data_IF_513103495122
#
_entry.id   IF_513103495122
#
_cell.length_a   1.000
_cell.length_b   1.000
_cell.length_c   1.000
_cell.angle_alpha   90.00
_cell.angle_beta   90.00
_cell.angle_gamma   90.00
#
_symmetry.space_group_name_H-M   'P 1'
#
loop_
_entity.id
_entity.type
_entity.pdbx_description
1 polymer ?
#
# COMPACT_ATOMS: atom_id res chain seq x y z
N UNK A 1 40.84 24.16 -79.96
CA UNK A 1 40.09 25.10 -80.26
C UNK A 1 38.78 25.55 -78.93
N UNK A 2 38.79 26.34 -78.40
CA UNK A 2 38.40 27.19 -77.18
C UNK A 2 37.03 28.09 -78.63
N UNK A 3 36.13 27.32 -77.71
CA UNK A 3 34.63 28.06 -77.89
C UNK A 3 34.23 29.45 -76.88
N UNK A 4 33.99 30.16 -76.29
CA UNK A 4 33.89 31.16 -75.27
C UNK A 4 32.33 31.33 -75.50
N UNK A 5 31.74 31.27 -74.40
CA UNK A 5 30.29 31.38 -74.50
C UNK A 5 29.64 32.88 -74.39
N UNK A 6 29.72 33.80 -74.31
CA UNK A 6 29.29 35.17 -73.73
C UNK A 6 28.14 35.10 -73.38
N UNK A 7 27.54 35.01 -72.15
CA UNK A 7 25.68 35.42 -71.82
C UNK A 7 25.58 36.94 -71.34
N UNK A 8 24.78 37.48 -71.77
CA UNK A 8 24.29 38.79 -71.57
C UNK A 8 23.70 39.08 -70.44
N UNK A 9 24.23 39.88 -69.66
CA UNK A 9 23.10 40.42 -68.15
C UNK A 9 22.17 41.10 -68.83
N UNK A 10 21.11 41.07 -68.79
CA UNK A 10 19.76 41.81 -68.94
C UNK A 10 19.34 42.28 -67.44
N UNK A 11 19.08 43.78 -67.13
CA UNK A 11 18.26 43.93 -66.08
C UNK A 11 16.93 43.65 -65.82
N UNK A 12 16.18 43.01 -64.78
CA UNK A 12 15.20 43.35 -64.46
C UNK A 12 15.13 43.41 -62.94
N UNK A 13 14.92 44.52 -62.54
CA UNK A 13 15.11 45.05 -61.02
C UNK A 13 13.54 45.45 -61.06
N UNK A 14 12.77 44.80 -60.35
CA UNK A 14 11.52 45.47 -59.20
C UNK A 14 10.14 44.47 -59.15
N UNK A 15 9.64 44.45 -58.09
CA UNK A 15 8.57 43.44 -57.63
C UNK A 15 8.79 42.46 -56.63
N UNK A 16 8.82 42.55 -55.56
CA UNK A 16 8.22 41.58 -54.39
C UNK A 16 8.37 42.24 -53.58
N UNK A 17 8.26 43.20 -52.73
CA UNK A 17 7.89 43.78 -51.66
C UNK A 17 6.78 43.75 -50.91
N UNK A 18 6.52 41.95 -51.19
CA UNK A 18 4.60 41.61 -50.93
C UNK A 18 4.02 40.50 -50.02
N UNK A 19 5.73 39.58 -49.84
CA UNK A 19 5.73 38.48 -49.42
C UNK A 19 5.97 37.90 -48.06
N UNK A 20 6.30 39.08 -47.06
CA UNK A 20 7.40 38.78 -46.00
C UNK A 20 6.23 38.79 -45.02
N UNK A 21 5.22 39.23 -45.10
CA UNK A 21 4.60 40.07 -44.07
C UNK A 21 3.02 38.63 -43.56
N UNK A 22 2.82 37.52 -44.34
CA UNK A 22 2.14 36.87 -44.42
C UNK A 22 2.39 35.30 -43.25
N UNK A 23 3.89 35.45 -43.04
CA UNK A 23 4.55 33.88 -42.63
C UNK A 23 4.83 34.33 -41.05
N UNK A 24 4.20 35.45 -40.10
CA UNK A 24 4.58 35.46 -38.96
C UNK A 24 3.28 35.70 -37.93
N UNK A 25 1.96 35.10 -38.28
CA UNK A 25 0.71 34.26 -37.70
C UNK A 25 0.61 33.52 -37.60
N UNK A 26 1.29 32.04 -37.81
CA UNK A 26 1.23 30.90 -37.30
C UNK A 26 2.31 30.60 -36.11
N UNK A 27 2.78 30.88 -35.26
CA UNK A 27 3.30 30.39 -34.12
C UNK A 27 2.48 31.02 -33.12
N UNK A 28 1.63 30.44 -33.09
CA UNK A 28 0.64 30.20 -31.74
C UNK A 28 1.09 29.21 -31.07
N UNK A 29 2.16 29.54 -29.68
CA UNK A 29 2.73 28.73 -28.55
C UNK A 29 1.16 27.42 -28.69
N UNK A 30 1.83 26.20 -29.32
CA UNK A 30 0.67 24.83 -28.76
C UNK A 30 0.87 25.01 -27.76
N UNK A 31 -0.34 24.53 -26.85
CA UNK A 31 -0.65 24.77 -25.50
C UNK A 31 0.41 23.46 -24.74
N UNK A 32 1.55 23.71 -24.31
CA UNK A 32 2.17 22.64 -23.66
C UNK A 32 1.30 21.83 -22.59
N UNK A 33 1.22 20.65 -23.28
CA UNK A 33 0.52 19.71 -22.91
C UNK A 33 1.56 19.12 -21.90
N UNK A 34 0.78 19.41 -20.29
CA UNK A 34 1.13 19.13 -19.39
C UNK A 34 1.69 17.75 -19.46
N UNK A 35 3.15 17.94 -19.22
CA UNK A 35 4.35 16.28 -18.86
C UNK A 35 3.65 15.65 -18.09
N UNK A 36 3.11 14.49 -18.45
CA UNK A 36 1.99 13.19 -17.74
C UNK A 36 3.02 13.02 -16.94
N UNK A 37 2.42 13.12 -15.64
CA UNK A 37 3.13 12.24 -14.21
C UNK A 37 3.01 11.62 -14.27
N UNK A 38 3.83 9.70 -13.88
CA UNK A 38 3.60 9.04 -13.60
C UNK A 38 3.35 8.84 -11.92
N UNK A 39 2.46 7.99 -11.22
CA UNK A 39 2.43 7.56 -10.13
C UNK A 39 2.10 6.09 -9.60
N UNK A 40 3.23 5.57 -9.10
CA UNK A 40 3.47 4.51 -8.65
C UNK A 40 3.08 3.87 -6.85
N UNK A 41 1.77 3.34 -6.93
CA UNK A 41 1.73 2.60 -5.91
C UNK A 41 1.93 1.27 -5.06
N UNK A 42 2.72 1.30 -4.26
CA UNK A 42 3.23 -0.31 -3.86
C UNK A 42 1.99 -0.73 -3.02
N UNK A 43 1.62 -2.08 -3.04
CA UNK A 43 0.84 -2.81 -2.42
C UNK A 43 1.28 -4.37 -1.72
N UNK A 44 0.32 -5.10 -1.92
CA UNK A 44 0.91 -5.94 -1.56
C UNK A 44 -0.13 -6.86 -2.17
N UNK A 45 -0.15 -8.55 -2.47
CA UNK A 45 -0.88 -9.51 -2.76
C UNK A 45 -2.41 -9.06 -3.27
N UNK A 46 -2.70 -9.30 -4.60
CA UNK A 46 -4.00 -9.02 -5.41
C UNK A 46 -5.31 -9.38 -4.23
N UNK A 47 -5.38 -10.25 -4.17
CA UNK A 47 -6.40 -11.03 -2.98
C UNK A 47 -6.48 -9.90 -1.86
N UNK A 48 -5.56 -9.27 -1.06
CA UNK A 48 -5.45 -8.34 -0.17
C UNK A 48 -5.74 -7.16 -0.02
N UNK A 49 -6.52 -6.68 0.74
CA UNK A 49 -6.86 -5.19 0.86
C UNK A 49 -5.91 -4.09 0.39
N UNK A 50 -4.55 -4.44 0.39
CA UNK A 50 -3.48 -3.17 0.02
C UNK A 50 -3.88 -2.98 -1.31
N UNK A 51 -4.22 -4.32 -2.01
CA UNK A 51 -4.52 -3.92 -3.77
C UNK A 51 -5.79 -3.37 -3.73
N UNK A 52 -6.82 -3.64 -3.34
CA UNK A 52 -7.97 -2.86 -3.43
C UNK A 52 -7.81 -1.29 -3.20
N UNK A 53 -7.04 -1.21 -2.05
CA UNK A 53 -6.66 0.26 -1.37
C UNK A 53 -5.95 1.07 -2.59
N UNK A 54 -5.20 0.58 -2.94
CA UNK A 54 -3.98 1.42 -3.73
C UNK A 54 -4.99 1.12 -5.59
N UNK A 55 -6.07 0.20 -6.03
CA UNK A 55 -6.42 0.43 -6.98
C UNK A 55 -7.77 1.46 -6.54
N UNK A 56 -8.45 1.44 -5.49
CA UNK A 56 -9.32 2.53 -4.98
C UNK A 56 -8.62 4.36 -5.21
N UNK A 57 -7.40 4.10 -4.80
CA UNK A 57 -7.05 5.66 -4.73
C UNK A 57 -6.47 5.86 -6.42
N UNK A 58 -5.57 4.58 -7.17
CA UNK A 58 -5.53 5.52 -8.52
C UNK A 58 -6.95 5.76 -9.07
N UNK A 59 -7.77 4.92 -8.88
CA UNK A 59 -9.26 5.12 -9.62
C UNK A 59 -9.34 6.76 -9.52
N UNK A 60 -9.55 6.93 -8.48
CA UNK A 60 -9.93 8.50 -7.77
C UNK A 60 -9.03 9.39 -8.59
N UNK A 61 -8.06 9.21 -8.56
CA UNK A 61 -6.71 10.39 -8.68
C UNK A 61 -7.39 10.00 -10.88
N UNK A 62 -6.96 9.10 -11.17
CA UNK A 62 -7.02 9.49 -12.22
C UNK A 62 -8.78 9.54 -13.22
N UNK A 63 -9.26 9.19 -12.62
CA UNK A 63 -10.65 10.57 -12.58
C UNK A 63 -10.73 12.14 -13.51
N UNK A 64 -9.83 12.74 -12.18
CA UNK A 64 -9.35 14.22 -12.48
C UNK A 64 -8.14 14.49 -13.72
N UNK A 65 -7.56 13.45 -14.32
CA UNK A 65 -6.57 13.36 -14.97
C UNK A 65 -6.10 14.51 -15.42
N UNK A 66 -7.21 14.83 -16.69
CA UNK A 66 -7.11 15.73 -17.73
C UNK A 66 -6.84 16.98 -16.90
N UNK A 67 -7.26 17.43 -15.99
CA UNK A 67 -6.72 18.83 -14.82
C UNK A 67 -5.02 18.78 -14.47
N UNK A 68 -5.16 17.81 -13.80
CA UNK A 68 -3.53 17.69 -13.21
C UNK A 68 -2.55 16.90 -13.60
N UNK A 69 -2.76 16.16 -14.83
CA UNK A 69 -1.71 15.49 -15.54
C UNK A 69 -1.15 14.31 -14.69
N UNK A 70 -1.56 13.98 -13.26
CA UNK A 70 -0.74 12.52 -12.79
C UNK A 70 -1.86 11.24 -13.53
N UNK A 71 -0.92 10.07 -13.90
CA UNK A 71 -1.35 8.96 -14.19
C UNK A 71 -0.85 8.23 -12.77
N UNK A 72 -1.99 7.78 -12.14
CA UNK A 72 -1.59 6.90 -10.95
C UNK A 72 -1.85 5.30 -11.63
N UNK A 73 -1.09 4.16 -11.00
CA UNK A 73 -1.38 2.79 -11.15
C UNK A 73 -0.60 2.27 -10.16
N UNK A 74 -1.17 1.12 -10.28
CA UNK A 74 -1.47 0.24 -8.83
C UNK A 74 -0.59 -1.21 -9.14
N UNK A 75 1.02 -1.47 -7.87
CA UNK A 75 1.53 -2.78 -8.21
C UNK A 75 1.49 -3.70 -7.27
N UNK A 76 0.97 -4.88 -7.35
CA UNK A 76 0.94 -6.29 -6.74
C UNK A 76 2.82 -6.30 -6.23
N UNK A 77 2.68 -6.33 -4.81
CA UNK A 77 4.15 -6.20 -4.30
C UNK A 77 4.45 -7.17 -2.94
N UNK A 78 5.28 -7.37 -2.90
CA UNK A 78 5.75 -8.16 -1.43
C UNK A 78 5.09 -8.14 0.01
N UNK A 79 4.77 -6.83 -0.09
CA UNK A 79 4.07 -6.09 0.92
C UNK A 79 5.32 -4.90 1.77
N UNK A 80 4.26 -4.87 3.00
CA UNK A 80 4.93 -3.49 3.77
C UNK A 80 6.75 -3.32 3.65
N UNK A 81 7.50 -4.12 4.08
CA UNK A 81 9.04 -4.00 4.00
C UNK A 81 9.41 -3.75 2.85
N UNK A 82 8.93 -4.56 1.49
CA UNK A 82 9.30 -4.55 -0.01
C UNK A 82 8.60 -3.15 -0.01
N UNK A 83 7.67 -2.52 -0.08
CA UNK A 83 7.09 -1.09 -0.26
C UNK A 83 7.94 -0.07 -0.09
N UNK A 84 8.58 -0.01 1.49
CA UNK A 84 9.45 0.75 2.12
C UNK A 84 10.83 0.65 1.53
N UNK A 85 11.50 -0.51 1.42
CA UNK A 85 12.37 -0.30 1.08
C UNK A 85 12.70 0.07 -0.53
N UNK A 86 11.65 0.23 -1.50
CA UNK A 86 11.53 0.03 -2.76
C UNK A 86 10.85 2.23 -3.30
N UNK A 87 10.38 2.29 -2.00
CA UNK A 87 10.07 4.12 -1.78
C UNK A 87 11.61 4.78 -1.29
N UNK A 88 12.25 3.71 -0.71
CA UNK A 88 13.48 4.33 -0.24
C UNK A 88 14.56 4.53 -1.66
N UNK A 89 14.55 3.61 -2.10
CA UNK A 89 14.87 3.27 -3.51
C UNK A 89 14.60 4.36 -4.29
N UNK A 90 13.42 5.03 -4.50
CA UNK A 90 12.70 5.74 -5.13
C UNK A 90 11.95 5.30 -6.36
N UNK A 91 11.73 4.00 -6.12
CA UNK A 91 11.14 3.25 -7.17
C UNK A 91 9.90 2.80 -7.36
N UNK A 92 9.30 3.72 -5.91
CA UNK A 92 7.84 3.54 -6.18
C UNK A 92 7.68 4.87 -5.52
N UNK A 93 6.71 5.67 -5.81
CA UNK A 93 6.17 6.81 -5.18
C UNK A 93 5.66 6.92 -3.66
N UNK A 94 5.00 5.99 -3.87
CA UNK A 94 3.68 5.45 -2.79
C UNK A 94 3.64 4.18 -2.53
N UNK A 95 3.07 3.94 -0.88
CA UNK A 95 2.67 2.74 -0.74
C UNK A 95 2.06 2.38 0.41
N UNK A 96 1.44 0.98 0.00
CA UNK A 96 0.50 1.17 1.90
C UNK A 96 1.51 -0.31 2.47
N UNK A 97 1.56 0.47 3.38
CA UNK A 97 2.69 -0.31 4.42
C UNK A 97 1.72 -0.54 6.51
N UNK A 98 2.12 -1.03 6.81
CA UNK A 98 1.58 -1.74 8.49
C UNK A 98 1.93 -0.22 9.28
N UNK A 99 1.38 -0.37 9.94
CA UNK A 99 1.76 1.04 10.90
C UNK A 99 3.13 0.54 11.67
N UNK A 100 3.77 -0.19 12.19
CA UNK A 100 4.78 -1.19 12.39
C UNK A 100 5.76 -1.39 11.87
N UNK A 101 5.69 -1.80 10.29
CA UNK A 101 6.60 -1.71 9.43
C UNK A 101 6.73 -0.29 9.36
N UNK A 102 6.08 1.02 9.36
CA UNK A 102 6.20 2.31 9.06
C UNK A 102 7.31 2.91 10.23
N UNK A 103 7.05 2.23 11.15
CA UNK A 103 7.50 2.81 12.76
C UNK A 103 9.13 2.69 12.38
N UNK A 104 9.39 1.89 12.12
CA UNK A 104 10.11 0.52 12.62
C UNK A 104 11.22 1.26 11.22
N UNK A 105 10.78 1.23 10.32
CA UNK A 105 11.56 2.13 8.96
C UNK A 105 12.11 2.94 9.39
N UNK A 106 11.17 4.18 9.80
CA UNK A 106 11.57 5.63 10.36
C UNK A 106 12.82 6.01 11.23
N UNK A 107 12.38 4.55 12.48
CA UNK A 107 13.24 4.62 13.67
C UNK A 107 14.35 4.23 13.34
N UNK A 108 15.01 3.46 12.57
CA UNK A 108 15.48 1.85 12.06
C UNK A 108 15.71 0.96 13.33
N UNK A 109 14.77 0.76 13.11
CA UNK A 109 14.63 -0.71 14.30
C UNK A 109 13.83 -1.83 13.39
N UNK A 110 13.68 -2.93 14.41
CA UNK A 110 13.18 -4.01 14.09
C UNK A 110 13.76 -4.63 13.08
N UNK A 111 12.71 -5.28 11.98
CA UNK A 111 13.78 -5.54 10.26
C UNK A 111 14.69 -4.79 10.01
N UNK A 112 14.83 -3.18 10.25
CA UNK A 112 15.44 -2.44 9.49
C UNK A 112 17.03 -1.90 10.72
N UNK A 113 16.76 -2.29 11.49
CA UNK A 113 18.05 -2.48 12.14
C UNK A 113 19.44 -2.16 11.24
N UNK A 114 19.78 -2.89 10.55
CA UNK A 114 21.02 -3.44 9.95
C UNK A 114 20.78 -2.25 8.64
N UNK A 115 19.65 -2.16 8.03
CA UNK A 115 19.69 -1.09 7.26
C UNK A 115 19.40 0.55 7.37
N UNK A 116 19.33 0.86 8.67
CA UNK A 116 19.34 2.11 9.14
C UNK A 116 18.04 2.75 8.73
N UNK A 117 17.90 4.06 9.55
CA UNK A 117 17.05 5.35 9.57
C UNK A 117 16.18 4.95 8.13
N UNK A 118 15.27 5.43 7.83
CA UNK A 118 14.40 6.03 6.55
C UNK A 118 13.50 7.12 7.01
N UNK A 119 14.75 8.44 7.44
CA UNK A 119 14.33 9.49 7.76
C UNK A 119 13.43 10.44 7.29
N UNK A 120 13.46 10.03 5.68
CA UNK A 120 12.77 10.62 4.56
C UNK A 120 11.49 10.35 4.21
N UNK A 121 10.99 8.81 5.16
CA UNK A 121 9.63 8.70 5.23
C UNK A 121 9.02 9.36 5.73
N UNK A 122 7.57 9.40 4.88
CA UNK A 122 6.38 10.52 5.49
C UNK A 122 5.40 9.51 5.35
N UNK A 123 4.09 9.77 6.51
CA UNK A 123 2.72 9.66 6.41
C UNK A 123 1.71 10.54 5.32
N UNK A 124 1.11 9.81 4.72
CA UNK A 124 -0.22 10.69 3.99
C UNK A 124 -1.48 10.51 4.56
N UNK A 125 -1.85 9.39 4.94
CA UNK A 125 -2.58 9.13 6.01
C UNK A 125 -3.25 7.76 6.27
N UNK A 126 -3.78 6.78 7.32
CA UNK A 126 -4.47 5.63 7.58
C UNK A 126 -5.39 5.38 7.19
N UNK A 127 -5.42 3.85 7.01
CA UNK A 127 -6.84 3.31 6.56
C UNK A 127 -7.21 2.26 7.72
N UNK A 128 -7.88 0.98 7.21
CA UNK A 128 -8.65 -0.09 7.59
C UNK A 128 -7.42 -0.17 8.69
N UNK A 129 -8.36 -0.75 10.10
CA UNK A 129 -7.53 -1.56 10.57
C UNK A 129 -6.76 -3.21 10.17
N UNK A 130 -5.68 -3.95 10.44
CA UNK A 130 -5.76 -5.21 10.41
C UNK A 130 -5.39 -5.89 11.40
N UNK A 131 -5.96 -6.75 11.55
CA UNK A 131 -6.24 -7.95 12.87
C UNK A 131 -5.45 -8.87 12.37
N UNK A 132 -4.24 -8.96 13.07
CA UNK A 132 -3.52 -10.17 13.07
C UNK A 132 -4.33 -11.83 13.23
N UNK A 133 -4.11 -12.77 12.32
CA UNK A 133 -5.53 -13.33 11.76
C UNK A 133 -4.71 -14.92 11.41
N UNK A 134 -4.96 -15.32 12.62
CA UNK A 134 -4.52 -17.00 12.74
C UNK A 134 -5.65 -17.59 11.69
N UNK A 135 -5.44 -18.08 10.87
CA UNK A 135 -6.66 -19.52 9.91
C UNK A 135 -5.69 -20.92 9.52
N UNK A 136 -7.07 -21.55 10.28
CA UNK A 136 -6.33 -22.92 10.66
C UNK A 136 -7.23 -23.63 9.89
N UNK A 137 -6.68 -24.91 9.52
CA UNK A 137 -7.69 -26.60 9.30
C UNK A 137 -8.43 -26.95 9.95
N UNK A 138 -9.56 -27.62 10.26
CA UNK A 138 -10.32 -28.07 11.24
C UNK A 138 -9.61 -29.26 12.05
N UNK A 139 -9.36 -29.96 10.85
CA UNK A 139 -8.82 -30.95 11.11
C UNK A 139 -7.24 -30.61 12.16
N UNK A 140 -6.82 -29.65 12.15
CA UNK A 140 -5.54 -29.45 12.70
C UNK A 140 -5.63 -29.23 14.49
N UNK A 141 -6.80 -29.21 14.74
CA UNK A 141 -7.49 -29.49 15.98
C UNK A 141 -6.27 -28.16 17.07
N UNK A 142 -6.31 -26.71 16.09
CA UNK A 142 -5.55 -25.34 17.11
C UNK A 142 -6.74 -24.61 17.38
N UNK A 143 -6.52 -24.39 19.16
CA UNK A 143 -7.44 -23.89 19.61
C UNK A 143 -6.85 -22.14 19.98
N UNK A 144 -5.61 -22.68 20.30
CA UNK A 144 -4.75 -21.17 20.43
C UNK A 144 -2.97 -21.40 19.85
N UNK A 145 -2.57 -20.14 20.21
CA UNK A 145 -1.70 -19.97 19.99
C UNK A 145 0.12 -21.08 20.07
N UNK A 146 -0.37 -21.79 20.91
CA UNK A 146 0.73 -22.57 21.79
C UNK A 146 0.49 -23.93 20.57
N UNK A 147 -0.71 -24.27 20.40
CA UNK A 147 -1.04 -24.98 19.53
C UNK A 147 -0.45 -25.46 18.03
N UNK A 148 0.07 -24.19 17.74
CA UNK A 148 1.11 -24.30 17.02
C UNK A 148 2.06 -24.90 16.53
N UNK A 149 2.94 -24.94 17.94
CA UNK A 149 4.08 -25.60 18.21
C UNK A 149 4.14 -27.21 17.27
N UNK A 150 5.09 -27.36 16.46
CA UNK A 150 5.18 -28.26 15.37
C UNK A 150 4.67 -28.62 14.54
N UNK A 151 3.50 -27.48 14.20
CA UNK A 151 2.42 -27.15 13.10
C UNK A 151 3.44 -26.78 11.89
N UNK A 152 2.79 -27.63 10.21
CA UNK A 152 2.99 -26.79 9.27
C UNK A 152 2.75 -25.41 9.30
N UNK A 153 3.11 -24.46 9.34
CA UNK A 153 2.60 -23.04 9.41
C UNK A 153 3.18 -21.89 8.17
N UNK A 154 2.01 -21.12 7.90
CA UNK A 154 2.67 -20.21 7.15
C UNK A 154 2.75 -18.74 7.53
N UNK A 155 3.90 -18.03 7.71
CA UNK A 155 4.40 -16.96 8.40
C UNK A 155 4.76 -16.10 7.61
N UNK A 156 4.20 -15.65 6.65
CA UNK A 156 3.91 -15.29 5.66
C UNK A 156 5.55 -14.64 4.52
N UNK A 157 5.34 -14.03 3.57
CA UNK A 157 6.20 -14.31 2.56
C UNK A 157 7.63 -13.35 3.10
N UNK A 158 8.53 -13.49 2.41
CA UNK A 158 9.62 -12.43 2.54
C UNK A 158 9.25 -10.81 2.07
N UNK A 159 9.67 -9.86 3.04
CA UNK A 159 9.27 -8.85 2.68
C UNK A 159 7.84 -8.12 2.88
N UNK A 160 7.46 -9.53 3.50
CA UNK A 160 5.85 -9.07 3.81
C UNK A 160 6.01 -8.22 5.55
N UNK A 161 4.75 -7.13 6.14
CA UNK A 161 4.83 -7.04 6.90
C UNK A 161 4.45 -7.95 7.88
N UNK A 162 3.35 -8.90 7.54
CA UNK A 162 2.96 -10.26 8.34
C UNK A 162 3.51 -10.71 8.94
N UNK A 163 5.36 -11.24 7.49
CA UNK A 163 6.81 -12.13 8.49
C UNK A 163 7.30 -11.34 9.41
N UNK A 164 7.52 -10.22 9.39
CA UNK A 164 8.01 -9.13 10.50
C UNK A 164 6.86 -9.13 11.54
N UNK A 165 5.87 -9.15 11.46
CA UNK A 165 4.88 -8.91 12.86
C UNK A 165 4.95 -10.74 13.20
N UNK A 166 4.73 -11.38 12.51
CA UNK A 166 4.49 -12.87 13.33
C UNK A 166 6.10 -13.35 14.06
N UNK A 167 7.03 -12.81 13.56
CA UNK A 167 8.74 -12.64 13.95
C UNK A 167 8.93 -12.01 15.34
N UNK A 168 8.48 -10.71 15.42
CA UNK A 168 7.73 -9.90 16.53
C UNK A 168 7.44 -10.92 17.47
N UNK A 169 6.27 -11.47 17.25
CA UNK A 169 5.36 -12.24 18.06
C UNK A 169 6.08 -13.07 18.22
N UNK A 170 6.67 -14.02 17.89
CA UNK A 170 7.78 -14.91 17.98
C UNK A 170 8.49 -14.89 18.78
N UNK A 171 9.46 -13.71 19.02
CA UNK A 171 10.68 -13.23 19.44
C UNK A 171 9.76 -12.67 21.09
N UNK A 172 9.04 -11.83 20.88
CA UNK A 172 8.02 -11.60 22.53
C UNK A 172 7.97 -12.69 23.59
N UNK A 173 7.78 -13.95 22.72
CA UNK A 173 7.65 -15.32 23.35
C UNK A 173 8.80 -15.88 23.76
N UNK A 174 10.21 -15.37 23.41
CA UNK A 174 11.46 -15.86 23.57
C UNK A 174 11.41 -17.18 22.52
N UNK A 175 10.76 -17.11 21.38
CA UNK A 175 10.64 -18.05 20.38
C UNK A 175 11.31 -17.71 18.95
N UNK A 176 11.40 -18.25 17.88
CA UNK A 176 12.07 -18.52 16.61
C UNK A 176 11.25 -19.19 15.45
N UNK A 177 11.38 -19.05 14.61
CA UNK A 177 10.57 -19.95 13.59
C UNK A 177 10.57 -21.65 13.48
N UNK A 178 11.90 -22.44 14.55
CA UNK A 178 11.82 -23.21 14.75
C UNK A 178 11.09 -24.21 15.48
N UNK A 179 9.63 -23.00 16.24
CA UNK A 179 8.37 -23.35 16.87
C UNK A 179 7.52 -23.91 15.70
N UNK A 180 7.79 -23.47 15.04
CA UNK A 180 7.33 -24.85 13.64
C UNK A 180 7.92 -25.62 13.20
N UNK A 181 7.17 -27.01 12.61
CA UNK A 181 7.67 -28.00 11.74
C UNK A 181 8.39 -27.20 10.91
N UNK A 182 7.40 -26.72 10.03
CA UNK A 182 8.16 -25.86 8.40
C UNK A 182 7.15 -24.54 8.87
N UNK A 183 8.11 -23.68 8.75
CA UNK A 183 7.56 -22.15 8.67
C UNK A 183 7.63 -22.22 6.57
N UNK A 184 5.97 -22.18 6.13
CA UNK A 184 6.31 -21.69 4.87
C UNK A 184 6.42 -20.48 4.43
N UNK A 185 6.20 -19.54 3.20
CA UNK A 185 6.70 -18.06 3.40
C UNK A 185 5.85 -18.07 2.16
N UNK A 186 4.64 -18.74 2.07
CA UNK A 186 3.76 -18.82 0.78
C UNK A 186 3.07 -16.80 0.82
N UNK A 187 2.98 -16.57 -0.57
CA UNK A 187 2.13 -15.34 -1.13
C UNK A 187 0.60 -15.44 -0.40
N UNK A 188 0.23 -13.91 0.02
CA UNK A 188 -1.18 -14.76 0.30
C UNK A 188 -2.49 -15.03 -1.00
N UNK A 189 -1.98 -15.03 -1.98
CA UNK A 189 -3.13 -15.38 -3.14
C UNK A 189 -2.69 -16.94 -3.22
N UNK A 190 -1.53 -17.70 -2.26
CA UNK A 190 -1.43 -19.21 -2.38
C UNK A 190 -1.81 -19.61 -0.94
N UNK A 191 -2.27 -19.04 0.30
CA UNK A 191 -2.59 -19.44 1.25
C UNK A 191 -3.76 -20.12 1.47
N UNK A 192 -4.85 -20.14 0.23
CA UNK A 192 -6.14 -20.93 0.74
C UNK A 192 -6.23 -22.03 0.34
N UNK A 193 -5.56 -22.05 -0.72
CA UNK A 193 -4.91 -23.73 -1.65
C UNK A 193 -4.38 -23.92 -0.98
N UNK A 194 -3.21 -23.45 -0.26
CA UNK A 194 -2.38 -24.37 0.80
C UNK A 194 -2.88 -24.86 1.95
N UNK A 195 -3.64 -24.37 2.03
CA UNK A 195 -4.62 -24.68 3.53
C UNK A 195 -5.53 -26.17 3.04
N UNK A 196 -6.47 -25.57 2.01
CA UNK A 196 -7.40 -26.52 1.79
C UNK A 196 -7.05 -27.80 1.25
N UNK A 197 -5.97 -28.04 0.44
CA UNK A 197 -5.24 -29.23 0.05
C UNK A 197 -4.15 -29.99 1.04
N UNK A 198 -3.98 -29.22 2.34
CA UNK A 198 -3.75 -30.00 3.53
C UNK A 198 -1.73 -29.68 3.68
N UNK A 199 -1.44 -29.14 2.57
CA UNK A 199 0.21 -28.42 2.56
C UNK A 199 0.70 -27.76 4.03
N UNK A 200 -0.18 -27.22 4.35
CA UNK A 200 -0.43 -26.05 5.74
C UNK A 200 -1.08 -26.58 6.99
N UNK A 201 -1.14 -26.38 8.05
CA UNK A 201 -2.04 -26.88 8.85
C UNK A 201 -2.76 -25.42 9.67
N UNK A 202 -2.24 -24.40 8.96
CA UNK A 202 -2.57 -22.92 9.14
C UNK A 202 -1.99 -21.48 8.82
N UNK A 203 -2.46 -20.70 8.94
CA UNK A 203 -1.69 -19.02 8.03
C UNK A 203 -1.73 -18.21 9.05
N UNK A 204 -0.79 -17.63 9.38
CA UNK A 204 -1.32 -15.85 9.97
C UNK A 204 -0.97 -14.81 8.82
N UNK A 205 -2.13 -13.78 9.36
CA UNK A 205 -2.00 -12.61 7.89
C UNK A 205 -2.81 -11.47 8.45
N UNK A 206 -2.10 -10.29 8.68
CA UNK A 206 -1.99 -9.42 8.50
C UNK A 206 -2.98 -8.34 7.44
N UNK A 207 -4.43 -8.16 7.55
CA UNK A 207 -5.35 -7.95 7.30
C UNK A 207 -6.31 -7.38 7.22
N UNK A 208 -7.12 -6.30 6.56
CA UNK A 208 -8.28 -6.05 6.86
C UNK A 208 -9.05 -6.57 6.72
N UNK A 209 -10.64 -6.41 6.99
CA UNK A 209 -11.61 -7.71 7.14
C UNK A 209 -12.81 -6.95 6.79
N UNK A 210 -13.58 -7.45 5.85
CA UNK A 210 -13.23 -8.59 5.29
C UNK A 210 -12.05 -8.91 4.14
N UNK A 211 -12.11 -10.02 3.70
CA UNK A 211 -10.21 -10.37 2.82
C UNK A 211 -11.39 -11.66 2.15
N UNK A 212 -10.53 -11.41 0.79
CA UNK A 212 -10.62 -12.54 0.08
C UNK A 212 -9.61 -13.36 0.71
N UNK A 213 -8.99 -14.01 1.12
CA UNK A 213 -7.76 -14.81 1.65
C UNK A 213 -8.32 -15.52 2.62
N UNK A 214 -9.37 -15.03 3.50
CA UNK A 214 -9.93 -15.27 4.15
C UNK A 214 -11.46 -16.37 3.97
N UNK A 215 -11.69 -15.57 3.31
CA UNK A 215 -13.73 -16.18 2.75
C UNK A 215 -13.76 -17.11 1.80
N UNK A 216 -11.92 -17.07 1.43
CA UNK A 216 -11.97 -18.67 0.49
C UNK A 216 -11.66 -19.78 1.13
N UNK A 217 -10.70 -20.40 2.15
CA UNK A 217 -10.73 -21.50 2.62
C UNK A 217 -11.76 -21.54 3.56
N UNK A 218 -12.27 -20.59 4.59
CA UNK A 218 -13.38 -20.36 5.15
C UNK A 218 -14.62 -21.16 4.70
N UNK A 219 -15.03 -20.95 3.09
CA UNK A 219 -15.83 -21.54 2.28
C UNK A 219 -15.76 -22.75 2.04
N UNK A 220 -14.81 -22.78 1.25
CA UNK A 220 -14.26 -24.36 0.66
C UNK A 220 -13.82 -24.97 1.28
N UNK A 221 -13.20 -24.85 2.56
CA UNK A 221 -12.60 -26.27 3.52
C UNK A 221 -12.97 -25.93 4.76
N UNK A 222 -13.54 -25.18 5.16
CA UNK A 222 -14.12 -25.01 6.73
C UNK A 222 -13.28 -24.45 7.30
N UNK A 223 -12.67 -23.74 7.00
CA UNK A 223 -11.55 -23.16 7.90
C UNK A 223 -11.70 -22.47 9.05
N UNK A 224 -11.22 -22.37 9.98
CA UNK A 224 -11.41 -21.36 11.03
C UNK A 224 -10.67 -20.25 11.83
N UNK A 225 -10.94 -19.37 12.22
CA UNK A 225 -10.08 -17.96 12.93
C UNK A 225 -10.07 -18.64 14.20
N UNK A 226 -8.24 -18.56 14.91
CA UNK A 226 -8.41 -18.61 16.00
C UNK A 226 -7.61 -17.14 17.05
N UNK A 227 -8.07 -17.46 18.02
CA UNK A 227 -8.31 -15.91 18.81
C UNK A 227 -6.57 -15.82 19.28
N UNK A 228 -5.99 -14.58 19.21
CA UNK A 228 -4.64 -14.05 19.67
C UNK A 228 -4.56 -13.04 20.82
N UNK A 229 -4.71 -13.99 21.76
CA UNK A 229 -4.74 -13.26 23.51
C UNK A 229 -4.11 -13.94 24.14
N UNK A 230 -3.93 -13.02 24.95
CA UNK A 230 -2.74 -13.39 26.38
C UNK A 230 -1.75 -12.48 26.92
N UNK A 231 -1.22 -13.10 27.59
CA UNK A 231 -0.50 -12.26 28.27
C UNK A 231 1.02 -11.29 27.56
N UNK A 232 1.41 -12.00 26.85
CA UNK A 232 2.65 -11.93 25.44
C UNK A 232 1.69 -10.39 24.66
N UNK A 233 0.45 -11.04 24.28
CA UNK A 233 -0.01 -9.67 23.67
C UNK A 233 -0.76 -8.34 24.11
N UNK A 234 -0.97 -8.77 25.21
CA UNK A 234 -1.29 -7.90 26.41
C UNK A 234 -0.42 -7.09 26.24
N UNK A 235 1.16 -7.25 26.83
CA UNK A 235 2.41 -6.91 27.05
C UNK A 235 3.04 -6.02 25.44
N UNK A 236 2.65 -6.68 24.60
CA UNK A 236 3.33 -6.24 22.99
C UNK A 236 1.80 -4.69 22.44
N UNK A 237 0.83 -5.18 23.09
CA UNK A 237 0.35 -3.56 23.09
C UNK A 237 0.23 -2.62 24.29
N UNK A 238 0.43 -2.91 25.42
CA UNK A 238 0.98 -2.04 26.21
C UNK A 238 2.42 -1.04 25.61
N UNK A 239 3.62 -2.18 25.29
CA UNK A 239 4.72 -1.81 24.78
C UNK A 239 5.23 -0.86 23.67
N UNK A 240 3.99 -1.15 22.43
CA UNK A 240 4.21 -0.52 21.14
C UNK A 240 3.12 0.45 21.22
N UNK A 241 3.26 1.75 20.74
CA UNK A 241 2.09 2.25 20.16
C UNK A 241 1.46 1.97 19.17
N UNK A 242 2.13 1.43 18.02
CA UNK A 242 1.45 0.79 16.66
C UNK A 242 0.49 -0.15 16.73
N UNK A 243 0.13 -1.59 18.36
CA UNK A 243 -0.54 -2.11 18.06
C UNK A 243 -1.81 -1.57 18.89
N UNK A 244 -3.17 -2.35 18.81
CA UNK A 244 -4.67 -2.51 20.00
C UNK A 244 -4.60 -3.41 20.09
N UNK A 245 -5.59 -3.38 20.85
CA UNK A 245 -6.74 -4.97 20.85
C UNK A 245 -8.13 -4.19 19.73
N UNK A 246 -8.08 -5.39 19.06
CA UNK A 246 -8.52 -5.51 17.58
C UNK A 246 -10.13 -6.73 18.07
N UNK A 247 -10.52 -7.01 17.19
CA UNK A 247 -11.57 -8.28 17.19
C UNK A 247 -12.50 -8.29 16.01
N UNK A 248 -12.43 -9.37 15.24
CA UNK A 248 -12.82 -9.91 13.99
C UNK A 248 -14.36 -10.40 14.17
N UNK A 249 -15.48 -9.36 13.54
CA UNK A 249 -17.11 -9.75 14.19
C UNK A 249 -17.35 -11.36 14.01
N UNK A 250 -17.82 -11.40 14.91
CA UNK A 250 -18.48 -13.01 14.55
C UNK A 250 -19.58 -12.93 13.58
N UNK A 251 -19.49 -14.54 12.75
CA UNK A 251 -20.02 -14.49 11.40
C UNK A 251 -19.77 -14.05 10.42
N UNK A 252 -18.68 -12.75 10.13
CA UNK A 252 -18.33 -13.03 9.22
C UNK A 252 -17.69 -13.39 8.08
N UNK A 253 -17.15 -14.63 8.46
CA UNK A 253 -16.98 -15.85 7.80
C UNK A 253 -17.25 -16.98 7.93
N UNK A 254 -18.24 -17.73 6.87
CA UNK A 254 -18.67 -19.08 7.05
C UNK A 254 -17.49 -19.96 8.05
N UNK A 255 -18.57 -20.81 8.90
CA UNK A 255 -18.10 -21.74 9.96
C UNK A 255 -17.51 -20.99 11.31
N UNK A 256 -17.30 -19.35 11.34
CA UNK A 256 -16.56 -18.97 12.53
C UNK A 256 -17.56 -18.00 12.88
N UNK A 257 -18.62 -18.75 13.65
CA UNK A 257 -19.68 -18.15 14.77
C UNK A 257 -19.17 -17.19 15.61
N UNK A 258 -18.20 -17.11 16.13
CA UNK A 258 -17.86 -16.58 17.21
C UNK A 258 -17.34 -15.08 16.95
N UNK A 259 -16.82 -14.18 18.05
CA UNK A 259 -16.02 -13.16 17.71
C UNK A 259 -14.50 -13.93 17.71
N UNK A 260 -13.82 -13.57 17.05
CA UNK A 260 -11.79 -13.87 17.14
C UNK A 260 -10.94 -12.39 17.57
N UNK A 261 -11.09 -12.63 18.41
CA UNK A 261 -10.25 -11.42 19.55
C UNK A 261 -8.81 -11.62 19.17
N UNK A 262 -8.28 -10.64 18.68
CA UNK A 262 -6.77 -10.74 18.57
C UNK A 262 -6.38 -9.05 18.55
N UNK A 263 -5.11 -8.72 17.67
CA UNK A 263 -4.54 -7.47 18.32
C UNK A 263 -4.33 -7.13 16.20
N UNK A 264 -3.92 -5.96 16.35
CA UNK A 264 -3.35 -5.68 15.13
C UNK A 264 -2.49 -4.20 15.26
N UNK A 265 -2.38 -3.89 13.36
CA UNK A 265 -2.01 -2.50 13.38
C UNK A 265 -3.38 -1.58 12.65
N UNK A 266 -2.98 -0.43 12.13
CA UNK A 266 -3.20 -0.13 11.35
C UNK A 266 -2.76 0.08 9.57
N UNK A 267 -2.93 -0.19 8.38
CA UNK A 267 -3.24 -0.15 7.71
C UNK A 267 -2.47 1.48 6.85
N UNK A 268 -1.02 1.97 6.72
CA UNK A 268 -0.97 3.23 6.57
C UNK A 268 -0.89 3.53 4.75
N UNK A 269 -1.18 4.94 4.39
CA UNK A 269 -0.39 5.21 3.28
C UNK A 269 0.75 6.21 3.52
N UNK A 270 1.97 5.82 2.71
CA UNK A 270 2.99 6.48 3.07
C UNK A 270 3.90 6.53 1.73
N UNK A 271 5.07 7.96 1.79
CA UNK A 271 5.82 7.96 0.58
C UNK A 271 7.11 8.61 1.24
N UNK A 272 7.93 8.65 0.24
CA UNK A 272 9.09 9.87 0.68
C UNK A 272 9.00 11.55 0.58
N UNK A 273 9.68 11.92 1.49
CA UNK A 273 10.09 13.60 1.48
C UNK A 273 10.31 13.88 0.22
N UNK A 274 10.84 13.06 -0.77
CA UNK A 274 11.44 13.57 -1.88
C UNK A 274 10.19 14.07 -3.19
N UNK A 275 8.83 13.24 -2.97
CA UNK A 275 7.73 13.32 -3.62
C UNK A 275 7.73 14.61 -3.75
N UNK A 276 7.17 15.35 -4.94
CA UNK A 276 6.80 16.48 -4.48
C UNK A 276 5.42 16.88 -4.38
N UNK A 277 5.14 17.95 -3.32
CA UNK A 277 4.26 18.35 -2.74
C UNK A 277 2.85 18.31 -2.93
N UNK A 278 3.17 18.83 -4.21
CA UNK A 278 1.63 18.86 -5.32
C UNK A 278 1.11 17.96 -5.59
N UNK A 279 2.44 16.47 -5.69
CA UNK A 279 1.67 15.32 -6.11
C UNK A 279 0.61 14.75 -5.32
N UNK A 280 1.91 14.63 -3.88
CA UNK A 280 0.69 14.51 -2.67
C UNK A 280 0.01 15.07 -2.20
N UNK A 281 -0.16 16.15 -2.33
CA UNK A 281 -1.71 17.34 -2.28
C UNK A 281 -2.70 16.84 -3.41
N UNK A 282 -3.06 16.11 -4.45
CA UNK A 282 -3.40 15.54 -5.42
C UNK A 282 -4.06 14.75 -5.05
N UNK A 283 -3.00 13.67 -4.71
CA UNK A 283 -3.57 12.31 -4.63
C UNK A 283 -4.41 12.64 -2.99
N UNK A 284 -4.34 13.17 -1.66
CA UNK A 284 -4.74 13.25 -0.93
C UNK A 284 -5.94 13.68 -1.39
N UNK A 285 -6.12 14.78 -1.77
CA UNK A 285 -7.50 15.62 -2.81
C UNK A 285 -8.71 14.68 -3.49
N UNK A 286 -7.76 14.08 -4.33
CA UNK A 286 -8.47 13.05 -4.83
C UNK A 286 -9.48 11.93 -4.06
N UNK A 287 -8.86 11.83 -2.58
CA UNK A 287 -9.59 10.80 -1.67
C UNK A 287 -10.51 11.19 -1.02
N UNK A 288 -10.07 12.48 -0.35
CA UNK A 288 -10.54 13.12 0.86
C UNK A 288 -12.08 13.97 0.29
N UNK A 289 -12.03 14.40 -1.34
CA UNK A 289 -12.82 15.45 -1.97
C UNK A 289 -14.11 14.02 -2.82
N UNK A 290 -13.41 12.80 -2.47
CA UNK A 290 -14.36 11.36 -3.09
C UNK A 290 -14.76 10.54 -1.97
N UNK A 291 -14.86 10.71 -0.63
CA UNK A 291 -14.44 10.08 0.62
C UNK A 291 -15.33 9.11 0.26
N UNK A 292 -16.39 9.50 0.18
CA UNK A 292 -18.15 8.42 0.42
C UNK A 292 -17.95 7.52 -0.70
N UNK A 293 -17.51 7.63 -1.90
CA UNK A 293 -17.56 6.61 -3.03
C UNK A 293 -16.15 6.19 -2.96
N UNK A 294 -14.59 6.47 -2.06
CA UNK A 294 -13.78 5.86 -2.00
C UNK A 294 -14.11 4.59 -0.69
N UNK A 295 -14.89 5.11 0.48
CA UNK A 295 -16.08 4.16 1.32
C UNK A 295 -16.73 2.51 0.54
N UNK A 296 -17.25 3.04 -0.54
CA UNK A 296 -18.13 2.29 -1.33
C UNK A 296 -17.33 1.27 -2.31
N UNK A 297 -15.85 1.31 -2.34
CA UNK A 297 -15.27 0.71 -3.30
C UNK A 297 -14.38 -1.11 -2.50
N UNK A 298 -14.31 -0.97 -1.40
CA UNK A 298 -14.24 -2.03 -0.60
C UNK A 298 -14.94 -2.29 0.94
N UNK A 299 -15.39 -3.35 1.49
CA UNK A 299 -16.13 -3.11 2.55
C UNK A 299 -15.65 -2.70 3.72
N UNK A 300 -14.59 -3.32 3.44
CA UNK A 300 -13.29 -2.40 4.29
C UNK A 300 -13.01 -1.40 4.72
N UNK A 301 -13.39 -0.27 3.60
CA UNK A 301 -13.22 1.31 4.55
C UNK A 301 -14.45 1.74 4.19
N UNK A 302 -15.62 1.21 4.86
CA UNK A 302 -16.82 1.30 5.11
C UNK A 302 -17.16 2.17 6.45
N UNK A 303 -16.16 1.87 7.36
CA UNK A 303 -16.13 2.20 8.52
C UNK A 303 -14.87 3.77 9.05
N UNK A 304 -14.50 4.04 7.66
CA UNK A 304 -13.14 4.54 7.71
C UNK A 304 -14.09 6.10 8.22
N UNK A 305 -13.13 7.04 9.00
CA UNK A 305 -13.54 8.40 8.99
C UNK A 305 -12.20 9.01 8.87
N UNK A 306 -12.42 10.35 8.48
CA UNK A 306 -11.83 11.41 7.85
C UNK A 306 -10.56 11.67 9.17
N UNK A 307 -11.35 12.24 10.29
CA UNK A 307 -10.70 12.58 11.73
C UNK A 307 -9.86 11.40 11.91
N UNK A 308 -9.96 10.42 11.90
CA UNK A 308 -9.28 9.08 12.51
C UNK A 308 -7.76 8.61 11.56
N UNK A 309 -8.00 9.10 9.95
CA UNK A 309 -7.52 9.02 8.91
C UNK A 309 -6.21 10.03 8.96
N UNK A 310 -6.27 11.18 9.65
CA UNK A 310 -5.67 11.97 9.44
C UNK A 310 -4.83 11.92 11.17
N UNK A 311 -5.17 11.29 12.15
CA UNK A 311 -4.54 11.48 13.45
C UNK A 311 -3.94 10.05 13.88
N UNK A 312 -4.63 8.63 13.70
CA UNK A 312 -4.24 7.61 13.86
C UNK A 312 -3.32 6.63 13.21
N UNK A 313 -2.55 6.00 13.43
CA UNK A 313 -1.60 4.75 13.28
C UNK A 313 -0.48 5.97 12.01
N UNK A 314 0.02 6.97 12.39
CA UNK A 314 0.45 7.76 11.73
C UNK A 314 2.10 7.29 11.85
N UNK A 315 2.82 6.72 11.43
CA UNK A 315 4.41 6.33 12.11
C UNK A 315 5.53 7.28 11.50
N UNK A 316 5.20 7.98 10.97
CA UNK A 316 5.68 9.30 10.29
C UNK A 316 5.30 10.20 10.59
N UNK A 317 6.21 11.43 10.16
CA UNK A 317 5.88 12.74 9.89
C UNK A 317 4.87 12.71 8.52
N UNK A 318 3.82 13.81 8.65
CA UNK A 318 2.74 14.11 7.95
C UNK A 318 4.21 14.46 6.27
N UNK A 319 3.46 14.25 5.26
CA UNK A 319 4.54 14.83 3.89
C UNK A 319 3.54 16.50 3.84
N UNK A 320 3.96 17.36 3.78
CA UNK A 320 3.82 18.81 3.16
C UNK A 320 2.74 18.82 2.43
N UNK A 321 2.44 17.86 1.70
CA UNK A 321 1.04 18.13 0.67
C UNK A 321 0.40 17.76 0.98
N UNK A 322 -0.12 16.58 1.95
CA UNK A 322 -1.16 16.12 3.14
C UNK A 322 -1.56 17.08 3.86
N UNK A 323 -0.42 17.61 4.92
CA UNK A 323 -0.33 18.25 5.85
C UNK A 323 -1.28 19.43 5.47
N UNK A 324 -0.82 20.02 4.22
CA UNK A 324 -1.16 21.42 3.72
C UNK A 324 -2.75 21.11 3.10
N UNK A 325 -3.01 19.93 2.72
CA UNK A 325 -4.88 19.15 2.49
C UNK A 325 -5.65 19.69 3.65
N UNK A 326 -5.23 19.24 4.43
CA UNK A 326 -5.65 18.53 6.35
C UNK A 326 -6.01 19.90 6.95
N UNK A 327 -4.96 20.73 6.89
CA UNK A 327 -5.10 22.14 7.51
C UNK A 327 -5.89 23.09 6.50
N UNK A 328 -6.33 23.15 4.87
CA UNK A 328 -7.20 23.87 4.38
C UNK A 328 -8.71 23.52 3.95
N UNK A 329 -8.51 21.74 5.01
CA UNK A 329 -10.16 21.05 5.07
C UNK A 329 -10.33 21.27 7.12
N UNK A 330 -9.14 22.01 7.54
CA UNK A 330 -9.63 21.98 8.68
C UNK A 330 -9.81 20.51 10.18
N UNK A 331 -9.00 19.57 8.92
CA UNK A 331 -8.61 18.05 9.98
C UNK A 331 -8.03 18.30 10.75
N UNK A 332 -6.90 18.83 10.46
CA UNK A 332 -5.58 18.92 11.51
C UNK A 332 -5.70 20.75 12.26
#
# INVERSE_FOLDING_TARGET
MKKTLKIKFGKQLAMSAGAAAMFAALLSPLPAAAQQKFVSIGTGGVTGVYYAAGGAICRLVNKDRADHGIRCSVESTGGSVFNVNTIKAGELDLGVVQSDVGFNAYNGEGQFKDAGKFDKLRSVFSLHPEPFTVVTRKEANIKSFDDLKGKRFNVGNPGSGTRASMEQLLAAQGRDLSFFSLASELRPDEHGSALCDGKIDGFFYGVGHPSANIQDPTTSCGAQLVSLTGPVVDKLVETYPYYAKVAIPAGLYPNNPQETESYGVLATFVTSADVPEETVYTVVKAVFENFEDFKKLHPAFGHLEKEDMVKNGLSAPLHPGAEKYFKEKGLL
#
